data_IF_248917004952
#
_entry.id   IF_248917004952
#
_cell.length_a   1.000
_cell.length_b   1.000
_cell.length_c   1.000
_cell.angle_alpha   90.00
_cell.angle_beta   90.00
_cell.angle_gamma   90.00
#
_symmetry.space_group_name_H-M   'P 1'
#
loop_
_entity.id
_entity.type
_entity.pdbx_description
1 polymer ?
#
# COMPACT_ATOMS: atom_id res chain seq x y z
N UNK A 1 -16.53 -21.64 -11.54
CA UNK A 1 -16.46 -20.02 -11.25
C UNK A 1 -16.18 -19.86 -9.61
N UNK A 2 -15.88 -18.75 -9.04
CA UNK A 2 -15.77 -18.16 -7.77
C UNK A 2 -17.47 -18.13 -7.36
N UNK A 3 -17.98 -18.61 -6.44
CA UNK A 3 -19.04 -18.52 -5.97
C UNK A 3 -19.27 -17.82 -4.65
N UNK A 4 -20.69 -16.63 -4.45
CA UNK A 4 -20.70 -15.71 -3.14
C UNK A 4 -20.56 -16.63 -2.21
N UNK A 5 -21.64 -17.81 -2.42
CA UNK A 5 -21.92 -18.90 -0.83
C UNK A 5 -22.69 -17.84 -0.21
N UNK A 6 -23.78 -17.22 -0.55
CA UNK A 6 -24.49 -16.53 0.49
C UNK A 6 -24.67 -15.54 1.14
N UNK A 7 -23.15 -15.33 0.64
CA UNK A 7 -23.06 -13.23 0.66
C UNK A 7 -23.79 -12.20 -0.54
N UNK A 8 -23.83 -11.58 0.15
CA UNK A 8 -24.45 -10.48 -1.34
C UNK A 8 -23.65 -9.95 -2.11
N UNK A 9 -22.39 -10.06 -1.53
CA UNK A 9 -20.72 -9.16 -2.20
C UNK A 9 -20.01 -10.32 -2.14
N UNK A 10 -19.09 -10.42 -3.15
CA UNK A 10 -17.56 -11.28 -2.63
C UNK A 10 -16.71 -10.60 -1.38
N UNK A 11 -16.86 -9.38 -1.39
CA UNK A 11 -15.65 -8.72 -0.72
C UNK A 11 -16.49 -8.71 0.94
N UNK A 12 -17.82 -8.94 0.84
CA UNK A 12 -18.47 -9.41 2.36
C UNK A 12 -18.14 -11.01 2.56
N UNK A 13 -17.90 -11.96 2.00
CA UNK A 13 -17.42 -13.42 1.85
C UNK A 13 -15.86 -13.21 2.39
N UNK A 14 -15.06 -12.18 1.77
CA UNK A 14 -13.76 -12.38 1.64
C UNK A 14 -13.94 -12.16 3.10
N UNK A 15 -14.51 -10.78 3.84
CA UNK A 15 -13.94 -10.20 5.19
C UNK A 15 -14.41 -11.11 5.79
N UNK A 16 -15.44 -11.86 5.57
CA UNK A 16 -15.65 -13.82 6.95
C UNK A 16 -14.97 -14.46 6.68
N UNK A 17 -14.38 -14.67 5.29
CA UNK A 17 -13.17 -15.69 5.47
C UNK A 17 -11.78 -15.60 6.06
N UNK A 18 -11.68 -14.40 6.53
CA UNK A 18 -10.33 -13.98 7.03
C UNK A 18 -9.99 -14.94 8.79
N UNK A 19 -10.55 -15.45 9.53
CA UNK A 19 -10.00 -16.60 10.69
C UNK A 19 -9.27 -18.01 9.76
N UNK A 20 -10.22 -18.00 8.70
CA UNK A 20 -9.93 -19.44 8.22
C UNK A 20 -8.75 -19.16 7.42
N UNK A 21 -8.35 -17.91 6.78
CA UNK A 21 -7.36 -17.90 5.86
C UNK A 21 -5.97 -17.31 6.94
N UNK A 22 -6.33 -16.93 7.99
CA UNK A 22 -5.37 -16.51 8.87
C UNK A 22 -4.55 -18.20 9.50
N UNK A 23 -5.92 -19.01 9.64
CA UNK A 23 -5.52 -20.54 9.83
C UNK A 23 -4.60 -20.95 8.73
N UNK A 24 -5.09 -20.79 8.03
CA UNK A 24 -4.41 -21.25 6.47
C UNK A 24 -2.66 -20.71 6.49
N UNK A 25 -2.10 -19.68 6.81
CA UNK A 25 -1.69 -18.88 7.03
C UNK A 25 -0.47 -19.69 7.62
N UNK A 26 -0.83 -19.35 8.56
CA UNK A 26 0.07 -20.34 9.89
C UNK A 26 0.20 -21.17 10.11
N UNK A 27 -1.07 -22.36 9.65
CA UNK A 27 -0.63 -23.97 10.10
C UNK A 27 0.28 -24.59 10.00
N UNK A 28 1.54 -24.30 8.97
CA UNK A 28 2.27 -24.93 8.67
C UNK A 28 3.44 -24.67 9.46
N UNK A 29 4.02 -23.65 9.84
CA UNK A 29 4.81 -23.03 10.81
C UNK A 29 4.41 -22.83 12.21
N UNK A 30 3.40 -22.66 12.61
CA UNK A 30 2.86 -21.85 14.24
C UNK A 30 3.79 -23.03 15.16
N UNK A 31 3.72 -23.88 14.76
CA UNK A 31 4.17 -25.06 15.88
C UNK A 31 5.75 -24.96 15.65
N UNK A 32 6.10 -24.74 14.76
CA UNK A 32 7.67 -24.89 14.72
C UNK A 32 8.02 -23.71 13.86
N UNK A 33 7.87 -22.27 14.43
CA UNK A 33 8.55 -20.84 13.92
C UNK A 33 10.03 -21.08 12.93
N UNK A 34 11.15 -21.51 13.94
CA UNK A 34 12.02 -21.89 13.63
C UNK A 34 12.53 -22.30 12.13
N UNK A 35 11.44 -23.67 12.09
CA UNK A 35 11.77 -24.17 10.52
C UNK A 35 11.35 -23.19 9.29
N UNK A 36 11.34 -22.37 9.66
CA UNK A 36 10.16 -21.47 8.24
C UNK A 36 11.61 -20.83 7.72
N UNK A 37 12.85 -20.40 8.69
CA UNK A 37 13.89 -19.77 7.99
C UNK A 37 14.71 -20.73 7.51
N UNK A 38 14.69 -22.27 7.67
CA UNK A 38 15.43 -23.25 6.97
C UNK A 38 14.52 -23.52 5.93
N UNK A 39 13.45 -23.53 5.75
CA UNK A 39 12.74 -23.75 4.65
C UNK A 39 12.77 -22.81 3.25
N UNK A 40 12.76 -21.62 3.94
CA UNK A 40 13.16 -20.48 2.94
C UNK A 40 14.49 -20.50 2.82
N UNK A 41 15.35 -21.20 2.79
CA UNK A 41 16.78 -20.96 2.79
C UNK A 41 17.47 -19.48 2.94
N UNK A 42 16.84 -19.17 4.47
CA UNK A 42 17.12 -17.80 4.93
C UNK A 42 17.96 -17.89 5.75
N UNK A 43 18.21 -19.25 6.57
CA UNK A 43 18.82 -19.62 8.33
C UNK A 43 20.07 -18.64 8.41
N UNK A 44 20.99 -19.11 7.10
CA UNK A 44 22.15 -18.40 7.42
C UNK A 44 22.52 -17.14 7.24
N UNK A 45 21.68 -16.46 6.59
CA UNK A 45 21.62 -14.97 5.84
C UNK A 45 21.47 -13.79 7.33
N UNK A 46 20.98 -14.83 8.58
CA UNK A 46 20.62 -13.92 9.84
C UNK A 46 21.55 -13.50 10.45
N UNK A 47 22.95 -14.21 10.50
CA UNK A 47 24.07 -13.55 11.07
C UNK A 47 24.63 -11.76 10.28
N UNK A 48 24.53 -12.36 9.22
CA UNK A 48 25.17 -10.92 8.29
C UNK A 48 23.75 -9.77 7.73
N UNK A 49 22.53 -10.08 8.18
CA UNK A 49 21.22 -9.36 8.34
C UNK A 49 21.25 -8.12 9.55
N UNK A 50 21.88 -7.33 8.84
CA UNK A 50 21.58 -6.11 9.62
C UNK A 50 20.82 -4.38 8.92
N UNK A 51 19.74 -4.81 8.27
CA UNK A 51 18.70 -4.61 7.86
C UNK A 51 17.81 -4.67 7.24
N UNK A 52 16.30 -4.55 7.51
CA UNK A 52 15.19 -5.07 6.52
C UNK A 52 14.79 -3.75 6.17
N UNK A 53 14.08 -3.94 4.98
CA UNK A 53 13.45 -3.28 4.06
C UNK A 53 12.16 -3.65 3.49
N UNK A 54 10.81 -2.77 3.91
CA UNK A 54 9.50 -3.41 3.24
C UNK A 54 9.62 -2.67 1.97
N UNK A 55 9.06 -3.09 0.91
CA UNK A 55 8.62 -2.29 -0.61
C UNK A 55 6.81 -3.03 -1.13
N UNK A 56 5.80 -1.91 -1.23
CA UNK A 56 4.76 -2.62 -0.92
C UNK A 56 4.00 -1.08 -1.96
N UNK A 57 2.50 -1.48 -2.49
CA UNK A 57 1.68 -0.90 -2.87
C UNK A 57 0.21 -0.85 -2.03
N UNK A 58 -0.03 0.57 -1.72
CA UNK A 58 -1.36 0.33 -1.22
C UNK A 58 -1.87 -0.14 0.29
N UNK A 59 -2.49 -1.22 0.40
CA UNK A 59 -2.79 -2.01 1.25
C UNK A 59 -1.91 -3.03 1.93
N UNK A 60 -0.86 -3.68 0.58
CA UNK A 60 0.17 -4.23 1.15
C UNK A 60 1.19 -3.68 1.63
N UNK A 61 0.96 -1.87 1.44
CA UNK A 61 2.38 -1.02 1.95
C UNK A 61 1.58 -0.86 3.36
N UNK A 62 0.63 -0.63 3.67
CA UNK A 62 0.06 -0.81 5.01
C UNK A 62 0.16 -1.87 6.33
N UNK A 63 0.29 -3.04 5.38
CA UNK A 63 0.74 -4.34 6.17
C UNK A 63 2.20 -4.09 6.41
N UNK A 64 2.67 -3.65 5.41
CA UNK A 64 4.35 -3.66 5.81
C UNK A 64 4.12 -2.65 7.04
N UNK A 65 3.80 -1.30 6.82
CA UNK A 65 3.72 -0.61 8.26
C UNK A 65 3.71 -1.12 9.55
N UNK A 66 3.25 -1.86 9.81
CA UNK A 66 2.05 -3.40 10.72
C UNK A 66 3.55 -3.76 11.46
N UNK A 67 3.90 -4.38 9.86
CA UNK A 67 4.88 -5.64 9.98
C UNK A 67 6.45 -5.09 10.77
N UNK A 68 6.19 -3.61 10.48
CA UNK A 68 7.42 -3.29 10.91
C UNK A 68 7.51 -3.27 12.42
N UNK A 69 6.59 -2.69 12.80
CA UNK A 69 6.25 -3.07 14.76
C UNK A 69 6.46 -4.32 14.96
N UNK A 70 6.18 -5.21 14.12
CA UNK A 70 6.04 -6.81 14.56
C UNK A 70 7.60 -7.34 14.45
N UNK A 71 8.15 -6.80 13.31
CA UNK A 71 9.43 -7.48 12.80
C UNK A 71 10.69 -6.70 13.63
N UNK A 72 10.71 -5.30 14.12
CA UNK A 72 11.33 -4.63 14.80
C UNK A 72 11.12 -4.76 16.42
N UNK A 73 10.45 -5.24 17.22
CA UNK A 73 9.87 -5.60 18.20
C UNK A 73 10.90 -7.17 18.96
N UNK A 74 10.39 -8.04 17.55
CA UNK A 74 11.35 -9.47 17.96
C UNK A 74 12.46 -9.51 17.74
N UNK A 75 12.90 -8.90 16.72
CA UNK A 75 14.39 -9.16 16.06
C UNK A 75 14.91 -7.89 16.13
N UNK A 76 15.32 -6.88 16.49
CA UNK A 76 15.92 -5.83 16.91
C UNK A 76 16.86 -5.29 15.82
N UNK A 77 16.40 -5.98 14.67
CA UNK A 77 16.92 -4.70 13.34
C UNK A 77 16.16 -3.51 13.04
N UNK A 78 16.76 -2.49 12.42
CA UNK A 78 16.10 -1.91 11.57
C UNK A 78 15.08 -1.91 10.77
N UNK A 79 13.77 -1.65 10.34
CA UNK A 79 12.86 -2.35 9.47
C UNK A 79 12.64 -0.78 8.86
N UNK A 80 12.98 -0.32 6.94
CA UNK A 80 12.12 0.55 6.87
C UNK A 80 11.34 -0.18 5.88
N UNK A 81 10.12 0.87 5.85
CA UNK A 81 9.36 0.58 4.94
C UNK A 81 8.73 1.65 3.75
N UNK A 82 8.82 1.62 2.58
CA UNK A 82 8.59 2.31 1.43
C UNK A 82 7.63 2.13 0.05
N UNK A 83 6.90 3.29 0.10
CA UNK A 83 5.91 2.82 -0.87
C UNK A 83 6.82 2.37 -2.41
N UNK A 84 7.00 1.62 -2.93
CA UNK A 84 7.34 0.70 -3.87
C UNK A 84 7.69 1.75 -4.97
N UNK A 85 6.71 2.73 -5.54
CA UNK A 85 7.11 3.27 -6.56
C UNK A 85 8.39 4.77 -5.76
N UNK A 86 7.55 5.28 -5.11
CA UNK A 86 8.96 5.92 -4.31
C UNK A 86 10.62 5.67 -4.26
N UNK A 87 10.08 4.10 -3.49
CA UNK A 87 11.63 3.63 -3.27
C UNK A 87 12.45 3.49 -5.02
N UNK A 88 11.79 2.66 -6.10
CA UNK A 88 12.53 3.03 -7.30
C UNK A 88 12.73 4.40 -7.41
N UNK A 89 11.90 5.18 -7.51
CA UNK A 89 12.58 6.47 -8.28
C UNK A 89 13.01 7.34 -7.71
N UNK A 90 13.86 6.77 -6.58
CA UNK A 90 14.53 7.68 -5.55
C UNK A 90 15.91 6.67 -5.67
N UNK A 91 16.12 6.19 -6.62
CA UNK A 91 17.52 5.31 -6.44
C UNK A 91 18.50 4.81 -5.02
N UNK A 92 17.73 3.97 -4.52
CA UNK A 92 17.68 3.69 -3.20
C UNK A 92 18.90 3.05 -2.44
N UNK A 93 19.51 3.61 -1.81
CA UNK A 93 20.64 2.89 -1.00
C UNK A 93 20.75 1.91 -0.33
N UNK A 94 21.21 0.82 -1.09
CA UNK A 94 20.94 -0.40 -0.54
C UNK A 94 22.73 -1.20 0.11
N UNK A 95 22.82 -0.92 1.32
CA UNK A 95 23.82 -1.70 2.49
C UNK A 95 24.45 -2.88 2.29
N UNK A 96 25.51 -3.41 2.57
CA UNK A 96 25.49 -4.76 2.51
C UNK A 96 24.75 -5.57 3.78
N UNK A 97 24.20 -6.73 3.70
CA UNK A 97 23.26 -7.38 5.03
C UNK A 97 21.80 -6.78 4.71
N UNK A 98 21.05 -6.04 3.52
CA UNK A 98 20.06 -5.56 3.70
C UNK A 98 19.02 -7.09 3.03
N UNK A 99 18.08 -7.30 3.62
CA UNK A 99 17.15 -8.10 3.41
C UNK A 99 15.90 -7.08 3.10
N UNK A 100 15.70 -7.07 1.54
CA UNK A 100 14.13 -6.51 0.50
C UNK A 100 13.14 -7.39 0.71
N UNK A 101 11.81 -7.34 1.54
CA UNK A 101 10.79 -8.18 1.72
C UNK A 101 10.04 -6.93 0.84
N UNK A 102 9.22 -8.06 -0.24
CA UNK A 102 8.10 -7.49 -0.93
C UNK A 102 6.98 -7.96 -0.70
N UNK A 103 5.98 -7.51 -0.64
CA UNK A 103 4.37 -7.92 -0.34
C UNK A 103 3.48 -7.27 -1.14
N UNK A 104 2.40 -8.44 -2.08
CA UNK A 104 2.11 -8.29 -2.78
C UNK A 104 0.78 -9.27 -3.15
N UNK A 105 0.10 -8.67 -2.92
CA UNK A 105 -1.49 -10.03 -3.54
C UNK A 105 -1.08 -10.79 -4.52
N UNK A 106 -0.87 -10.07 -5.59
CA UNK A 106 -1.12 -10.35 -7.25
C UNK A 106 0.29 -11.36 -7.81
N UNK A 107 1.10 -10.56 -7.13
CA UNK A 107 2.29 -10.78 -7.52
C UNK A 107 3.03 -10.42 -9.27
N UNK A 108 2.10 -9.31 -9.21
CA UNK A 108 2.08 -8.38 -10.64
C UNK A 108 2.47 -7.19 -10.55
N UNK A 109 2.32 -6.45 -9.23
CA UNK A 109 2.37 -5.37 -8.94
C UNK A 109 3.65 -4.74 -9.66
N UNK A 110 3.72 -3.75 -10.96
CA UNK A 110 4.74 -3.89 -11.93
C UNK A 110 5.65 -2.60 -10.55
N UNK A 111 5.33 -1.72 -10.20
CA UNK A 111 6.40 -1.52 -8.87
C UNK A 111 6.91 -1.90 -8.20
N UNK A 112 6.24 -2.89 -7.56
CA UNK A 112 6.65 -4.00 -7.08
C UNK A 112 8.05 -5.03 -7.08
N UNK A 113 7.55 -5.21 -8.45
CA UNK A 113 8.37 -6.30 -9.21
C UNK A 113 9.92 -5.65 -9.18
N UNK A 114 9.43 -4.12 -9.88
CA UNK A 114 10.44 -3.15 -10.14
C UNK A 114 11.85 -3.48 -9.04
N UNK A 115 11.36 -2.85 -8.05
CA UNK A 115 11.80 -2.82 -6.68
C UNK A 115 12.96 -3.86 -6.18
N UNK A 116 11.95 -5.10 -6.44
CA UNK A 116 12.42 -6.27 -6.47
C UNK A 116 14.08 -6.63 -7.17
N UNK A 117 13.95 -6.34 -8.55
CA UNK A 117 14.93 -6.59 -9.55
C UNK A 117 16.51 -5.77 -9.35
N UNK A 118 16.01 -4.20 -9.01
CA UNK A 118 16.49 -3.46 -8.61
C UNK A 118 17.69 -3.66 -7.64
N UNK A 119 16.98 -4.46 -6.15
CA UNK A 119 17.11 -4.46 -5.05
C UNK A 119 18.66 -5.74 -4.74
N UNK A 120 18.18 -6.47 -5.65
CA UNK A 120 18.47 -7.83 -5.88
C UNK A 120 19.80 -7.78 -7.18
N UNK A 121 20.08 -6.61 -8.05
CA UNK A 121 21.20 -6.32 -8.46
C UNK A 121 21.48 -5.53 -7.84
N UNK A 122 21.72 -4.69 -6.74
CA UNK A 122 22.73 -4.10 -5.61
C UNK A 122 23.01 -5.13 -4.82
N UNK A 123 22.50 -6.28 -4.68
CA UNK A 123 23.09 -7.58 -3.75
C UNK A 123 22.25 -7.64 -2.60
N UNK A 124 21.20 -7.18 -2.45
CA UNK A 124 19.72 -7.38 -1.19
C UNK A 124 19.55 -8.80 -1.40
N UNK A 125 19.30 -9.81 -0.34
CA UNK A 125 18.58 -11.06 -0.26
C UNK A 125 16.96 -10.58 -0.48
N UNK A 126 16.38 -11.21 -1.27
CA UNK A 126 15.00 -10.77 -1.71
C UNK A 126 14.10 -11.32 -1.31
N UNK A 127 13.10 -11.31 -0.38
CA UNK A 127 12.04 -12.19 0.04
C UNK A 127 10.65 -11.93 -0.42
N UNK A 128 9.17 -12.63 -0.92
CA UNK A 128 8.21 -11.83 -1.24
C UNK A 128 7.57 -12.70 -0.57
N UNK A 129 6.82 -11.88 0.25
CA UNK A 129 5.37 -12.34 0.76
C UNK A 129 3.67 -12.21 -0.32
N UNK A 130 3.28 -13.28 -0.40
CA UNK A 130 2.45 -13.39 -1.87
C UNK A 130 1.34 -14.52 -1.87
N UNK A 131 0.13 -13.96 -1.95
CA UNK A 131 -0.84 -14.96 -2.25
C UNK A 131 -1.28 -16.09 -3.66
N UNK A 132 -0.22 -15.74 -4.82
CA UNK A 132 -0.29 -16.37 -5.92
C UNK A 132 1.06 -16.60 -6.17
N UNK A 133 1.29 -18.25 -6.32
CA UNK A 133 2.27 -19.30 -6.75
C UNK A 133 2.42 -18.52 -8.44
N UNK A 134 4.08 -19.04 -8.86
CA UNK A 134 4.40 -18.69 -9.69
C UNK A 134 3.89 -17.41 -10.19
N UNK A 135 3.81 -16.33 -9.53
CA UNK A 135 3.61 -14.95 -10.51
C UNK A 135 5.26 -14.37 -10.55
N UNK A 136 5.12 -12.99 -11.14
CA UNK A 136 6.62 -13.04 -11.38
C UNK A 136 7.23 -12.51 -10.59
N UNK A 137 6.96 -12.01 -9.22
CA UNK A 137 7.96 -11.87 -8.05
C UNK A 137 8.16 -13.25 -7.42
N UNK A 138 7.36 -14.08 -7.28
CA UNK A 138 7.66 -14.93 -6.51
C UNK A 138 8.88 -15.89 -7.69
N UNK A 139 8.55 -16.20 -8.89
CA UNK A 139 9.40 -16.67 -9.65
C UNK A 139 11.22 -15.94 -9.45
N UNK A 140 11.09 -14.94 -9.18
CA UNK A 140 12.05 -13.86 -9.47
C UNK A 140 12.98 -13.99 -7.84
N UNK A 141 12.27 -14.39 -7.15
CA UNK A 141 12.44 -13.56 -5.62
C UNK A 141 13.97 -14.63 -5.07
N UNK A 142 14.63 -14.68 -3.90
CA UNK A 142 15.45 -15.85 -3.50
C UNK A 142 14.49 -16.28 -2.55
N UNK A 143 13.66 -16.09 -1.75
CA UNK A 143 12.55 -16.84 -1.05
C UNK A 143 11.26 -16.55 -0.60
N UNK A 144 10.52 -17.39 -0.69
CA UNK A 144 9.17 -17.12 -0.65
C UNK A 144 7.76 -17.45 0.16
N UNK A 145 7.28 -16.61 0.93
CA UNK A 145 5.96 -16.56 2.13
C UNK A 145 4.92 -17.08 1.21
N UNK A 146 4.13 -17.87 0.96
CA UNK A 146 2.71 -17.56 0.81
C UNK A 146 1.55 -17.26 1.50
N UNK A 147 1.28 -16.36 1.68
CA UNK A 147 -0.52 -15.93 2.13
C UNK A 147 -1.32 -16.94 2.81
N UNK A 148 -1.45 -17.87 1.35
CA UNK A 148 -2.55 -18.93 1.39
C UNK A 148 -3.91 -18.76 1.17
N UNK A 149 -4.31 -17.23 0.99
CA UNK A 149 -5.22 -16.65 1.50
C UNK A 149 -6.49 -17.29 0.24
N UNK A 150 -6.30 -18.15 -0.65
CA UNK A 150 -7.00 -18.45 -1.90
C UNK A 150 -7.52 -17.23 -2.68
N UNK A 151 -8.39 -17.35 -3.59
CA UNK A 151 -8.61 -16.35 -4.77
C UNK A 151 -9.54 -15.15 -3.91
N UNK A 152 -9.61 -13.92 -4.08
CA UNK A 152 -9.61 -12.99 -3.75
C UNK A 152 -10.50 -12.13 -4.70
N UNK A 153 -11.51 -11.68 -5.08
CA UNK A 153 -11.96 -11.19 -5.84
C UNK A 153 -12.52 -10.11 -6.09
N UNK A 154 -13.05 -9.62 -5.23
CA UNK A 154 -12.81 -7.90 -4.82
C UNK A 154 -12.31 -7.18 -4.85
N UNK A 155 -12.20 -6.13 -5.49
CA UNK A 155 -10.71 -4.81 -6.28
C UNK A 155 -10.41 -4.87 -4.79
N UNK A 156 -11.13 -4.14 -3.41
CA UNK A 156 -10.30 -3.91 -2.61
C UNK A 156 -9.91 -5.15 -1.47
N UNK A 157 -8.89 -5.21 -1.35
CA UNK A 157 -8.16 -5.98 -0.33
C UNK A 157 -8.59 -6.37 1.28
N UNK A 158 -9.16 -7.32 0.91
CA UNK A 158 -9.70 -7.70 3.27
C UNK A 158 -8.92 -9.05 3.33
N UNK A 159 -8.78 -10.14 2.69
CA UNK A 159 -8.30 -10.97 3.76
C UNK A 159 -7.11 -11.52 3.11
N UNK A 160 -6.76 -10.99 2.03
CA UNK A 160 -4.72 -10.93 1.64
C UNK A 160 -4.48 -10.20 2.41
N UNK A 161 -4.95 -8.98 2.92
CA UNK A 161 -4.45 -8.10 4.21
C UNK A 161 -3.84 -8.89 5.63
N UNK A 162 -5.13 -9.31 6.08
CA UNK A 162 -4.74 -10.21 7.67
C UNK A 162 -3.67 -11.57 7.06
N UNK A 163 -3.91 -12.18 6.08
CA UNK A 163 -3.19 -12.75 5.43
C UNK A 163 -1.56 -12.58 6.00
N UNK A 164 -1.42 -11.80 4.63
CA UNK A 164 -0.15 -10.28 4.70
C UNK A 164 -0.02 -10.43 6.45
N UNK A 165 -0.65 -9.90 7.36
CA UNK A 165 -0.19 -9.73 8.93
C UNK A 165 0.09 -10.77 9.15
N UNK A 166 -0.60 -11.96 8.87
CA UNK A 166 -0.11 -13.09 9.57
C UNK A 166 1.30 -14.06 9.03
N UNK A 167 1.39 -13.70 7.76
CA UNK A 167 2.92 -13.76 7.16
C UNK A 167 4.24 -12.88 7.98
N UNK A 168 3.39 -11.95 8.07
CA UNK A 168 4.68 -11.06 8.29
C UNK A 168 5.00 -11.28 9.98
N UNK A 169 3.81 -11.31 10.51
CA UNK A 169 4.29 -11.92 12.35
C UNK A 169 4.79 -13.13 12.58
N UNK A 170 4.47 -14.16 11.64
CA UNK A 170 5.54 -15.45 11.76
C UNK A 170 6.90 -15.43 11.51
N UNK A 171 6.72 -14.47 10.39
CA UNK A 171 8.03 -14.12 10.01
C UNK A 171 9.27 -13.57 11.03
N UNK A 172 8.52 -12.70 11.39
CA UNK A 172 8.94 -11.97 12.87
C UNK A 172 10.00 -13.00 14.10
N UNK A 173 8.85 -14.14 14.34
CA UNK A 173 8.86 -14.61 15.12
C UNK A 173 10.21 -15.70 14.85
N UNK A 174 9.92 -15.99 13.18
CA UNK A 174 11.39 -17.34 12.75
C UNK A 174 12.27 -16.11 12.96
N UNK A 175 12.59 -15.15 12.64
CA UNK A 175 13.45 -14.17 12.40
C UNK A 175 14.48 -14.12 14.25
N UNK A 176 13.55 -13.95 15.05
CA UNK A 176 13.64 -13.42 16.37
C UNK A 176 13.74 -14.85 16.58
N UNK A 177 13.78 -15.30 16.53
CA UNK A 177 13.83 -16.96 17.40
C UNK A 177 15.31 -17.11 16.77
N UNK A 178 15.71 -17.13 15.62
CA UNK A 178 16.95 -17.71 14.81
C UNK A 178 17.97 -16.88 15.50
N UNK A 179 17.81 -15.59 15.45
CA UNK A 179 18.78 -14.39 15.99
C UNK A 179 19.05 -14.59 17.36
N UNK A 180 17.90 -15.26 18.28
CA UNK A 180 18.43 -15.57 19.71
C UNK A 180 17.52 -14.28 20.63
N UNK A 181 17.14 -13.21 19.70
CA UNK A 181 16.58 -11.91 20.49
C UNK A 181 15.35 -11.79 21.29
N UNK A 182 14.38 -13.08 20.61
CA UNK A 182 13.13 -13.65 20.78
C UNK A 182 13.17 -15.51 21.39
N UNK A 183 12.92 -15.03 23.18
CA UNK A 183 13.62 -16.62 23.77
C UNK A 183 12.13 -17.40 23.92
N UNK A 184 13.07 -18.63 24.16
CA UNK A 184 11.53 -19.77 23.89
C UNK A 184 10.42 -19.29 24.55
N UNK A 185 10.40 -18.89 26.12
CA UNK A 185 9.74 -18.99 26.80
C UNK A 185 8.44 -17.33 26.40
N UNK A 186 9.07 -16.81 25.97
CA UNK A 186 8.46 -15.38 25.02
C UNK A 186 7.78 -16.40 24.17
N UNK A 187 8.35 -16.67 23.15
CA UNK A 187 7.51 -17.76 21.77
C UNK A 187 6.39 -18.70 22.35
N UNK A 188 6.70 -19.64 23.95
CA UNK A 188 5.89 -20.30 24.37
C UNK A 188 4.39 -19.76 24.79
N UNK A 189 4.72 -18.15 25.39
CA UNK A 189 3.58 -16.97 25.60
C UNK A 189 2.95 -16.51 24.58
N UNK A 190 3.87 -16.23 23.28
CA UNK A 190 2.92 -15.31 22.23
C UNK A 190 1.98 -16.64 21.50
N UNK A 191 2.59 -17.71 20.93
CA UNK A 191 2.20 -18.81 20.82
C UNK A 191 0.03 -19.07 20.79
N UNK A 192 0.01 -19.05 21.45
CA UNK A 192 -1.37 -19.37 22.72
C UNK A 192 -2.20 -18.35 21.40
N UNK A 193 -1.55 -16.84 21.64
CA UNK A 193 -2.44 -15.89 21.47
C UNK A 193 -2.22 -15.96 19.63
N UNK A 194 -1.52 -16.29 18.74
CA UNK A 194 -1.31 -16.94 17.37
C UNK A 194 -2.07 -17.87 16.98
N UNK A 195 -2.61 -18.78 17.89
CA UNK A 195 -3.24 -20.16 17.52
C UNK A 195 -4.88 -19.55 17.76
N UNK A 196 -5.22 -18.45 19.10
CA UNK A 196 -6.14 -18.53 19.08
C UNK A 196 -6.59 -17.04 17.71
N UNK A 197 -5.81 -16.35 17.23
CA UNK A 197 -6.33 -15.15 16.32
C UNK A 197 -7.61 -15.78 15.33
N UNK A 198 -7.99 -16.59 15.01
CA UNK A 198 -9.04 -17.19 14.49
C UNK A 198 -10.35 -17.44 15.13
N UNK A 199 -10.61 -17.49 16.12
CA UNK A 199 -11.46 -17.26 17.19
C UNK A 199 -11.80 -15.54 17.43
N UNK A 200 -10.46 -15.03 17.35
CA UNK A 200 -10.71 -13.44 18.16
C UNK A 200 -11.15 -12.60 16.94
N UNK A 201 -10.71 -13.25 15.56
CA UNK A 201 -11.39 -12.51 14.53
C UNK A 201 -12.83 -12.56 14.58
N UNK A 202 -13.27 -13.80 14.64
CA UNK A 202 -14.77 -14.51 14.46
C UNK A 202 -15.51 -13.49 15.44
N UNK A 203 -14.93 -13.36 16.87
CA UNK A 203 -15.76 -12.63 18.14
C UNK A 203 -15.35 -11.16 17.54
N UNK A 204 -14.69 -10.12 17.00
CA UNK A 204 -14.51 -8.89 16.19
C UNK A 204 -15.46 -8.86 14.58
N UNK A 205 -15.74 -9.78 14.67
CA UNK A 205 -16.59 -10.21 13.11
C UNK A 205 -18.15 -10.41 13.79
N UNK A 206 -18.37 -10.33 14.67
CA UNK A 206 -19.87 -10.72 15.77
C UNK A 206 -19.87 -8.58 15.73
N UNK A 207 -19.08 -7.63 15.53
CA UNK A 207 -19.37 -6.41 15.83
C UNK A 207 -20.38 -6.16 14.47
N UNK A 208 -20.71 -6.49 13.81
CA UNK A 208 -21.46 -6.34 12.29
C UNK A 208 -22.62 -5.34 12.37
N UNK A 209 -23.46 -5.70 13.56
CA UNK A 209 -25.07 -5.06 13.59
C UNK A 209 -24.52 -3.40 14.36
N UNK A 210 -23.71 -3.69 15.06
CA UNK A 210 -23.28 -2.21 16.08
C UNK A 210 -22.17 -1.51 14.93
N UNK A 211 -21.51 -1.98 13.91
CA UNK A 211 -20.80 -1.50 13.54
C UNK A 211 -21.94 -0.60 11.54
N UNK A 212 -23.01 -1.94 11.82
CA UNK A 212 -23.99 -1.27 10.43
C UNK A 212 -25.39 -0.03 11.33
N UNK A 213 -24.82 0.04 12.11
CA UNK A 213 -25.42 1.20 13.22
C UNK A 213 -24.73 2.31 12.94
N UNK A 214 -23.92 2.60 12.98
CA UNK A 214 -22.67 3.42 13.19
C UNK A 214 -22.81 3.44 12.00
N UNK A 215 -22.37 2.92 10.73
CA UNK A 215 -22.50 3.12 9.36
C UNK A 215 -23.70 3.95 9.05
N UNK A 216 -24.64 3.82 9.37
CA UNK A 216 -25.81 4.55 8.78
C UNK A 216 -25.67 6.07 9.02
N UNK A 217 -24.84 6.64 10.19
CA UNK A 217 -24.60 8.12 10.43
C UNK A 217 -23.62 8.77 10.20
N UNK A 218 -22.44 7.96 8.97
CA UNK A 218 -21.83 8.34 8.13
C UNK A 218 -21.96 8.39 7.01
N UNK A 219 -22.64 8.09 6.53
CA UNK A 219 -23.02 8.21 4.78
C UNK A 219 -23.28 9.65 4.66
N UNK A 220 -23.71 10.50 5.57
CA UNK A 220 -23.85 12.10 4.84
C UNK A 220 -22.12 12.82 5.31
N UNK A 221 -21.47 12.26 6.08
CA UNK A 221 -19.89 12.55 6.32
C UNK A 221 -19.54 12.78 4.88
N UNK A 222 -19.26 13.85 4.47
CA UNK A 222 -18.46 14.69 3.82
C UNK A 222 -16.78 14.42 4.11
N UNK A 223 -15.80 14.22 5.32
CA UNK A 223 -14.64 13.66 5.47
C UNK A 223 -14.68 12.69 6.53
N UNK A 224 -14.21 11.84 7.12
CA UNK A 224 -13.57 10.59 8.37
C UNK A 224 -12.56 11.15 8.49
N UNK A 225 -12.07 11.35 10.02
CA UNK A 225 -10.77 11.38 10.17
C UNK A 225 -10.40 9.56 10.88
N UNK A 226 -9.35 8.83 10.61
CA UNK A 226 -9.34 7.71 11.54
C UNK A 226 -7.56 8.29 12.23
N UNK A 227 -7.59 7.52 13.66
CA UNK A 227 -6.46 8.18 14.56
C UNK A 227 -6.12 6.87 15.30
N UNK A 228 -4.92 6.88 14.94
CA UNK A 228 -4.27 5.65 15.84
C UNK A 228 -3.01 6.20 16.68
N UNK A 229 -2.83 5.32 17.07
CA UNK A 229 -0.69 5.49 17.77
C UNK A 229 -0.11 4.43 17.67
N UNK A 230 1.31 4.34 17.20
CA UNK A 230 2.03 3.02 17.60
C UNK A 230 1.63 2.00 15.94
N UNK A 231 1.18 0.87 16.83
CA UNK A 231 0.85 -0.31 15.48
C UNK A 231 -0.37 -0.11 15.12
N UNK A 232 -1.39 0.77 16.04
CA UNK A 232 -2.43 1.04 15.40
C UNK A 232 -2.68 2.62 14.43
N UNK A 233 -1.48 3.15 14.18
CA UNK A 233 -1.83 4.25 13.17
C UNK A 233 -1.89 3.70 11.54
N UNK A 234 -1.14 2.88 11.59
CA UNK A 234 -1.29 1.85 10.36
C UNK A 234 -2.50 1.12 10.13
N UNK A 235 -2.90 1.02 11.31
CA UNK A 235 -4.44 0.79 10.95
C UNK A 235 -5.75 1.53 10.40
N UNK A 236 -5.45 2.64 11.45
CA UNK A 236 -5.59 3.83 11.08
C UNK A 236 -6.27 4.34 9.75
N UNK A 237 -4.72 3.99 8.69
CA UNK A 237 -4.79 4.35 7.41
C UNK A 237 -4.77 3.34 6.66
N UNK A 238 -5.13 2.08 6.92
CA UNK A 238 -6.12 0.99 5.94
C UNK A 238 -7.83 1.28 6.22
N UNK A 239 -7.99 1.61 7.45
CA UNK A 239 -9.77 2.38 7.37
C UNK A 239 -9.78 3.27 6.58
N UNK A 240 -9.36 4.26 6.72
CA UNK A 240 -9.31 5.31 6.05
C UNK A 240 -9.09 5.07 4.47
N UNK A 241 -8.21 3.76 4.28
CA UNK A 241 -8.09 3.26 2.57
C UNK A 241 -9.44 2.92 2.53
N UNK A 242 -10.19 1.98 3.11
CA UNK A 242 -11.26 1.55 2.64
C UNK A 242 -12.44 2.03 2.66
N UNK A 243 -12.60 3.11 3.62
CA UNK A 243 -13.52 4.11 3.19
C UNK A 243 -13.28 5.12 1.72
N UNK A 244 -12.30 5.59 1.67
CA UNK A 244 -11.92 5.59 0.63
C UNK A 244 -13.12 4.90 -0.95
N UNK A 245 -11.76 3.91 -0.92
CA UNK A 245 -12.03 2.54 -2.10
C UNK A 245 -13.89 2.45 -2.09
N UNK A 246 -14.21 2.62 -0.90
CA UNK A 246 -15.54 1.91 -1.29
C UNK A 246 -16.37 2.57 -0.75
N UNK A 247 -16.99 3.57 -0.53
CA UNK A 247 -17.68 4.78 -0.03
C UNK A 247 -17.59 6.03 -0.60
N UNK A 248 -16.49 6.28 -1.27
CA UNK A 248 -15.77 7.47 -1.66
C UNK A 248 -15.91 8.85 -0.70
N UNK A 249 -15.80 8.28 0.42
CA UNK A 249 -15.77 9.53 1.40
C UNK A 249 -14.38 10.30 1.73
N UNK A 250 -13.96 11.64 1.64
CA UNK A 250 -12.49 11.71 2.09
C UNK A 250 -12.31 11.60 3.68
N UNK A 251 -11.39 10.11 3.42
CA UNK A 251 -11.13 10.03 4.83
C UNK A 251 -9.49 9.73 4.78
N UNK A 252 -8.95 10.39 6.12
CA UNK A 252 -7.38 10.25 6.32
C UNK A 252 -6.96 9.58 7.77
N UNK A 253 -5.95 9.09 7.72
CA UNK A 253 -5.49 8.54 8.63
C UNK A 253 -4.24 9.24 9.22
N UNK A 254 -4.33 9.88 10.41
CA UNK A 254 -3.46 10.48 11.26
C UNK A 254 -2.74 9.92 12.14
N UNK A 255 -1.47 9.72 12.55
CA UNK A 255 -1.22 9.45 14.36
C UNK A 255 -1.84 10.16 15.34
N UNK A 256 -1.97 10.16 16.37
CA UNK A 256 -2.65 10.66 17.35
C UNK A 256 -1.80 11.71 17.93
N UNK A 257 -0.36 11.87 18.06
CA UNK A 257 0.45 12.51 18.41
C UNK A 257 0.59 13.37 17.46
N UNK A 258 0.40 13.55 16.30
CA UNK A 258 0.35 15.02 15.19
C UNK A 258 -1.17 15.49 14.90
N UNK A 259 -1.96 15.12 15.72
CA UNK A 259 -3.61 15.70 15.25
C UNK A 259 -3.43 17.57 15.91
N UNK A 260 -2.56 17.96 16.09
CA UNK A 260 -2.38 19.49 16.50
C UNK A 260 -1.21 19.69 16.09
N UNK A 261 -0.54 19.37 14.95
CA UNK A 261 0.35 19.84 13.93
C UNK A 261 -0.55 20.17 12.65
N UNK A 262 -2.00 20.68 12.97
CA UNK A 262 -2.96 20.58 11.62
C UNK A 262 -4.29 20.07 11.79
N UNK A 263 -3.95 18.61 11.58
CA UNK A 263 -5.56 18.24 11.28
C UNK A 263 -6.41 18.48 11.93
N UNK A 264 -6.26 18.69 13.84
CA UNK A 264 -7.46 19.11 14.58
C UNK A 264 -8.07 20.60 14.04
N UNK A 265 -7.34 21.16 12.99
CA UNK A 265 -8.14 22.92 12.56
C UNK A 265 -9.15 22.15 11.43
N UNK A 266 -9.46 20.92 11.01
CA UNK A 266 -10.43 20.25 9.89
C UNK A 266 -12.14 19.84 11.52
N UNK A 267 -11.46 19.93 12.92
CA UNK A 267 -12.61 19.15 13.40
C UNK A 267 -13.46 20.52 13.84
N UNK A 268 -14.79 20.07 13.57
CA UNK A 268 -15.89 21.08 13.66
C UNK A 268 -17.53 20.21 14.28
N UNK A 269 -18.19 20.68 14.67
CA UNK A 269 -19.52 20.11 15.49
C UNK A 269 -19.41 18.88 14.48
N UNK A 270 -19.45 17.42 14.65
CA UNK A 270 -19.96 16.25 14.15
C UNK A 270 -19.68 16.15 13.08
N UNK A 271 -18.26 16.19 13.03
CA UNK A 271 -16.98 15.73 11.96
C UNK A 271 -16.94 14.21 12.38
N UNK A 272 -17.11 13.42 11.83
CA UNK A 272 -16.44 11.82 12.93
C UNK A 272 -15.47 11.87 12.84
N UNK A 273 -14.79 11.47 13.62
CA UNK A 273 -13.37 11.14 14.07
C UNK A 273 -13.17 9.12 15.01
N UNK A 274 -12.75 8.28 14.25
CA UNK A 274 -12.58 7.15 14.38
C UNK A 274 -11.28 6.58 14.83
N UNK A 275 -11.39 6.66 16.63
CA UNK A 275 -10.20 6.42 17.30
C UNK A 275 -10.09 4.88 17.20
N UNK A 276 -8.77 4.11 17.37
CA UNK A 276 -7.93 2.85 17.91
C UNK A 276 -7.16 3.05 18.91
N UNK A 277 -8.06 2.37 19.86
CA UNK A 277 -8.07 2.81 21.40
C UNK A 277 -8.20 2.05 22.28
N UNK A 278 -7.35 0.85 21.87
CA UNK A 278 -7.30 -0.54 22.55
C UNK A 278 -6.28 -0.12 24.37
N UNK A 279 -6.31 -1.36 24.29
CA UNK A 279 -5.48 -1.52 26.06
C UNK A 279 -4.05 -1.57 25.68
N UNK A 280 -2.69 -0.76 25.67
CA UNK A 280 -1.35 -0.50 25.02
C UNK A 280 -0.62 0.35 26.16
N UNK A 281 0.37 0.45 26.24
CA UNK A 281 1.22 1.78 26.43
C UNK A 281 1.20 2.87 26.64
N UNK A 282 0.14 3.19 25.16
CA UNK A 282 -0.15 4.66 24.63
C UNK A 282 -1.71 5.22 25.03
N UNK A 283 -2.59 4.24 25.72
CA UNK A 283 -4.18 4.39 26.11
C UNK A 283 -4.04 5.84 26.80
N UNK A 284 -3.34 6.17 27.57
CA UNK A 284 -3.52 6.99 28.08
C UNK A 284 -3.74 8.48 27.38
N UNK A 285 -2.20 8.64 26.27
CA UNK A 285 -2.05 9.63 25.43
C UNK A 285 -3.51 9.31 23.98
N UNK A 286 -4.44 8.36 23.75
CA UNK A 286 -5.10 8.44 22.80
C UNK A 286 -6.38 9.21 24.20
N UNK A 287 -6.20 8.62 24.57
CA UNK A 287 -7.29 9.41 26.05
C UNK A 287 -7.73 11.04 25.85
N UNK A 288 -6.45 11.36 26.03
CA UNK A 288 -6.06 12.83 25.64
C UNK A 288 -6.74 13.40 24.36
N UNK A 289 -6.25 12.60 23.13
CA UNK A 289 -6.87 13.45 22.00
C UNK A 289 -8.06 13.32 21.89
N UNK A 290 -8.98 12.19 22.34
CA UNK A 290 -10.29 12.05 22.36
C UNK A 290 -11.16 13.34 23.00
N UNK A 291 -10.71 13.88 24.48
CA UNK A 291 -11.03 14.95 25.16
C UNK A 291 -10.92 16.38 24.11
N UNK A 292 -9.57 15.69 23.53
CA UNK A 292 -9.08 17.47 22.61
C UNK A 292 -9.83 17.51 21.70
N UNK A 293 -10.82 16.48 20.25
CA UNK A 293 -11.40 16.27 19.68
C UNK A 293 -12.87 16.51 20.12
N UNK A 294 -13.47 16.08 21.43
CA UNK A 294 -14.47 16.39 21.95
C UNK A 294 -15.32 17.61 22.44
N UNK A 295 -13.58 18.27 22.74
CA UNK A 295 -13.86 19.47 23.23
C UNK A 295 -14.43 21.12 21.88
N UNK A 296 -14.06 20.22 20.74
CA UNK A 296 -14.13 21.23 19.34
C UNK A 296 -15.14 20.68 18.97
N UNK A 297 -16.51 19.41 19.39
CA UNK A 297 -17.67 18.96 19.11
C UNK A 297 -17.56 17.98 17.60
N UNK A 298 -16.18 17.76 17.87
CA UNK A 298 -16.30 16.49 16.59
C UNK A 298 -17.01 15.30 17.52
N UNK A 299 -17.44 14.51 16.73
CA UNK A 299 -18.14 12.98 17.22
C UNK A 299 -17.11 11.83 17.06
N UNK A 300 -16.81 11.38 18.18
CA UNK A 300 -16.09 10.45 18.66
C UNK A 300 -16.65 9.00 18.45
N UNK A 301 -16.23 7.97 17.76
CA UNK A 301 -16.32 6.55 17.37
C UNK A 301 -14.97 5.77 17.99
N UNK A 302 -15.21 5.37 19.27
CA UNK A 302 -13.62 4.40 19.47
C UNK A 302 -14.19 2.50 18.87
N UNK A 303 -12.79 2.05 18.59
CA UNK A 303 -12.86 1.08 18.47
C UNK A 303 -11.71 0.53 19.57
N UNK A 304 -12.73 -0.26 20.26
CA UNK A 304 -11.53 -0.68 21.92
C UNK A 304 -11.87 -1.96 22.20
N UNK A 305 -11.06 -3.03 23.19
CA UNK A 305 -10.76 -3.75 23.90
C UNK A 305 -11.42 -3.26 25.66
N UNK A 306 -11.85 -2.16 25.80
CA UNK A 306 -11.63 -1.78 27.12
C UNK A 306 -12.91 -0.43 27.26
N UNK A 307 -14.85 -0.82 26.74
CA UNK A 307 -15.35 -0.24 26.51
C UNK A 307 -15.75 0.80 27.72
N UNK A 308 -15.61 0.18 29.09
CA UNK A 308 -15.64 1.03 30.32
C UNK A 308 -14.52 2.51 30.53
N UNK A 309 -13.52 2.33 30.04
CA UNK A 309 -12.63 3.46 29.62
C UNK A 309 -13.42 4.97 28.68
N UNK A 310 -14.41 4.31 27.99
CA UNK A 310 -15.30 5.53 26.99
C UNK A 310 -16.43 5.75 26.92
N UNK A 311 -17.19 5.49 28.52
CA UNK A 311 -18.55 5.24 28.28
C UNK A 311 -19.37 6.54 28.55
N UNK A 312 -18.49 7.52 28.37
CA UNK A 312 -18.74 8.96 28.86
C UNK A 312 -17.72 9.87 27.70
N UNK A 313 -16.99 9.30 26.59
CA UNK A 313 -16.22 10.20 26.25
C UNK A 313 -16.32 9.57 24.64
N UNK A 314 -17.03 8.63 24.23
CA UNK A 314 -17.47 8.01 23.19
C UNK A 314 -18.72 8.22 22.87
N UNK A 315 -19.09 8.96 21.40
CA UNK A 315 -20.55 8.57 20.82
C UNK A 315 -21.39 7.12 20.41
N UNK A 316 -20.10 6.85 19.69
CA UNK A 316 -20.50 4.96 19.40
C UNK A 316 -19.12 4.49 19.85
N UNK A 317 -19.18 3.15 19.67
CA UNK A 317 -18.29 2.33 19.85
C UNK A 317 -18.40 1.53 19.27
N UNK A 318 -16.62 0.35 18.81
CA UNK A 318 -17.23 -1.20 18.14
C UNK A 318 -16.14 -1.72 18.92
N UNK A 319 -16.69 -2.70 20.21
CA UNK A 319 -16.28 -3.69 20.96
C UNK A 319 -15.19 -4.58 20.63
N UNK A 320 -13.93 -4.75 20.42
CA UNK A 320 -13.44 -5.77 20.28
C UNK A 320 -12.60 -6.66 21.09
N UNK A 321 -12.40 -7.84 21.10
CA UNK A 321 -11.51 -8.91 21.49
C UNK A 321 -10.40 -8.35 22.14
N UNK A 322 -9.89 -8.68 22.98
CA UNK A 322 -8.43 -7.91 23.61
C UNK A 322 -7.64 -8.87 23.52
N UNK A 323 -6.27 -8.83 23.02
CA UNK A 323 -5.29 -9.86 22.58
C UNK A 323 -3.81 -9.30 22.65
N UNK A 324 -2.82 -9.94 22.75
CA UNK A 324 -1.14 -9.83 23.00
C UNK A 324 -1.41 -7.73 22.10
N UNK A 325 -0.39 -7.41 22.30
CA UNK A 325 -0.15 -5.36 21.49
C UNK A 325 -0.10 -6.03 20.58
N UNK A 326 1.15 -7.07 19.76
CA UNK A 326 1.59 -7.31 18.68
C UNK A 326 0.36 -7.84 17.71
N UNK A 327 -0.91 -8.11 18.11
CA UNK A 327 -1.50 -8.89 17.51
C UNK A 327 -3.13 -8.00 17.55
N UNK A 328 -3.00 -6.85 18.09
CA UNK A 328 -4.12 -5.75 18.08
C UNK A 328 -5.14 -5.57 16.72
N UNK A 329 -3.61 -5.76 15.52
CA UNK A 329 -4.71 -5.04 14.42
C UNK A 329 -5.33 -6.15 13.75
N UNK A 330 -5.47 -7.67 13.88
CA UNK A 330 -6.01 -8.62 13.23
C UNK A 330 -7.33 -8.34 14.30
N UNK A 331 -7.85 -7.86 15.04
CA UNK A 331 -9.11 -7.88 15.92
C UNK A 331 -9.65 -6.39 15.98
N UNK A 332 -9.30 -5.09 14.58
CA UNK A 332 -9.56 -4.01 15.13
C UNK A 332 -9.87 -4.01 13.10
N UNK A 333 -8.88 -4.15 12.35
CA UNK A 333 -9.08 -4.44 10.89
C UNK A 333 -10.24 -4.77 10.46
N UNK A 334 -10.81 -5.75 10.63
CA UNK A 334 -12.47 -6.58 10.39
C UNK A 334 -13.56 -5.78 10.94
N UNK A 335 -13.98 -5.09 11.68
CA UNK A 335 -14.63 -4.30 12.18
C UNK A 335 -14.53 -2.78 11.02
N UNK A 336 -13.55 -2.47 10.89
CA UNK A 336 -13.07 -1.36 9.81
C UNK A 336 -13.65 -1.47 8.35
N UNK A 337 -13.14 -2.81 8.25
CA UNK A 337 -13.42 -2.97 6.65
C UNK A 337 -15.04 -3.05 6.55
N UNK A 338 -15.96 -3.76 7.90
CA UNK A 338 -17.61 -4.07 7.83
C UNK A 338 -18.11 -2.40 7.62
N UNK A 339 -17.16 -1.56 8.11
CA UNK A 339 -17.82 -0.14 8.38
C UNK A 339 -17.62 0.49 7.31
N UNK A 340 -16.57 0.26 6.52
CA UNK A 340 -16.65 0.63 5.02
C UNK A 340 -17.23 0.37 4.04
N UNK A 341 -17.79 -1.02 4.39
CA UNK A 341 -18.58 -1.76 3.48
C UNK A 341 -20.61 -1.34 3.49
N UNK A 342 -20.29 -1.34 5.04
CA UNK A 342 -21.92 -0.78 5.40
C UNK A 342 -22.02 0.92 4.95
N UNK A 343 -21.21 1.12 4.95
CA UNK A 343 -21.33 2.95 4.10
C UNK A 343 -21.79 2.76 2.66
N UNK A 344 -20.81 1.96 2.24
CA UNK A 344 -20.59 2.25 0.67
C UNK A 344 -21.90 1.10 0.48
N UNK A 345 -22.81 0.22 1.21
CA UNK A 345 -24.17 -0.05 0.69
C UNK A 345 -25.23 0.37 0.67
N UNK A 346 -24.98 1.26 1.74
CA UNK A 346 -26.08 2.02 2.37
C UNK A 346 -25.71 3.69 1.60
N UNK A 347 -24.64 3.69 0.50
CA UNK A 347 -24.41 4.84 -0.14
C UNK A 347 -25.28 4.28 -1.85
N UNK A 348 -25.24 2.67 -2.06
CA UNK A 348 -25.67 2.48 -3.40
C UNK A 348 -24.28 2.36 -3.88
N UNK A 349 -23.11 2.05 -3.53
CA UNK A 349 -22.22 2.25 -4.32
C UNK A 349 -21.59 0.39 -4.30
N UNK A 350 -20.81 0.33 -5.56
CA UNK A 350 -20.46 -1.31 -5.89
C UNK A 350 -19.09 -1.36 -5.50
N UNK A 351 -19.67 -2.26 -4.39
CA UNK A 351 -18.40 -2.77 -3.38
C UNK A 351 -17.39 -3.84 -3.97
N UNK A 352 -17.80 -4.83 -4.93
CA UNK A 352 -16.95 -5.37 -5.75
C UNK A 352 -16.25 -5.16 -6.83
N UNK A 353 -16.81 -3.97 -7.17
CA UNK A 353 -16.22 -3.40 -8.18
C UNK A 353 -16.01 -1.84 -7.89
N UNK A 354 -15.30 -0.99 -7.33
CA UNK A 354 -15.48 0.09 -6.51
C UNK A 354 -14.93 0.96 -8.30
N UNK A 355 -15.20 2.51 -8.50
CA UNK A 355 -15.06 3.48 -9.71
C UNK A 355 -13.71 3.42 -9.55
N UNK A 356 -13.34 3.72 -11.07
CA UNK A 356 -11.58 3.44 -11.16
C UNK A 356 -10.67 3.31 -10.37
N UNK A 357 -10.89 2.42 -9.69
CA UNK A 357 -10.13 1.13 -9.27
C UNK A 357 -9.95 -0.29 -10.35
N UNK A 358 -8.63 -1.02 -9.88
CA UNK A 358 -8.25 -1.56 -10.77
C UNK A 358 -7.76 -3.01 -9.71
N UNK A 359 -8.15 -4.69 -9.52
CA UNK A 359 -7.66 -5.43 -8.35
C UNK A 359 -5.87 -5.13 -8.37
N UNK A 360 -5.44 -5.44 -9.29
CA UNK A 360 -4.27 -5.26 -10.04
C UNK A 360 -3.40 -4.30 -10.93
N UNK A 361 -2.51 -3.58 -10.59
CA UNK A 361 -1.85 -2.41 -11.06
C UNK A 361 -0.85 -3.34 -11.78
N UNK A 362 -0.73 -3.50 -13.34
CA UNK A 362 0.21 -4.90 -13.87
C UNK A 362 0.55 -3.59 -14.84
N UNK A 363 1.45 -3.36 -15.62
CA UNK A 363 2.44 -2.63 -16.64
C UNK A 363 1.55 -2.18 -17.50
N UNK A 364 0.53 -3.04 -18.15
CA UNK A 364 -0.24 -2.59 -19.35
C UNK A 364 -1.15 -1.70 -18.98
N UNK A 365 -1.94 -1.45 -17.30
CA UNK A 365 -2.82 -0.93 -16.74
C UNK A 365 -2.28 0.27 -16.70
N UNK A 366 -1.07 1.08 -16.16
CA UNK A 366 -0.28 2.10 -16.07
C UNK A 366 -0.26 2.89 -17.63
N UNK A 367 -0.31 1.88 -18.91
CA UNK A 367 -0.23 2.47 -20.12
C UNK A 367 -1.64 2.79 -20.34
N UNK A 368 -2.76 2.26 -19.75
CA UNK A 368 -3.94 2.46 -20.04
C UNK A 368 -4.62 3.88 -19.32
N UNK A 369 -4.38 3.85 -17.70
CA UNK A 369 -4.84 5.03 -17.23
C UNK A 369 -4.50 6.50 -17.21
N UNK A 370 -3.63 6.63 -18.93
CA UNK A 370 -2.39 7.37 -18.79
C UNK A 370 -3.11 8.80 -20.18
N UNK A 371 -4.02 7.78 -20.97
CA UNK A 371 -4.43 8.04 -22.27
C UNK A 371 -3.18 7.95 -23.05
N UNK A 372 -2.33 7.45 -22.69
CA UNK A 372 -1.02 7.63 -23.33
C UNK A 372 -0.85 6.78 -24.71
N UNK A 373 -0.92 7.34 -25.62
CA UNK A 373 -0.89 6.39 -27.06
C UNK A 373 0.65 6.16 -27.61
N UNK A 374 1.51 6.12 -26.39
CA UNK A 374 2.79 5.83 -26.33
C UNK A 374 3.05 3.82 -26.56
N UNK A 375 2.38 2.94 -27.00
CA UNK A 375 2.41 1.74 -27.30
C UNK A 375 4.36 1.26 -27.15
N UNK A 376 5.21 2.42 -27.45
CA UNK A 376 6.40 2.14 -28.39
C UNK A 376 7.77 1.95 -27.05
N UNK A 377 7.16 1.96 -25.78
CA UNK A 377 8.60 1.78 -24.82
C UNK A 377 9.01 0.63 -24.18
N UNK A 378 8.17 -0.29 -25.13
CA UNK A 378 7.50 -1.75 -25.06
C UNK A 378 8.31 -2.03 -25.68
N UNK A 379 9.72 -2.25 -26.06
CA UNK A 379 10.83 -3.28 -26.46
C UNK A 379 10.26 -3.84 -27.83
N UNK A 380 10.32 -3.13 -29.07
CA UNK A 380 10.35 -3.96 -30.44
C UNK A 380 12.04 -3.46 -30.87
N UNK A 381 12.42 -3.83 -31.46
CA UNK A 381 13.89 -3.83 -32.48
C UNK A 381 13.50 -3.35 -33.85
N UNK A 382 13.66 -1.83 -34.07
CA UNK A 382 13.37 -1.53 -35.11
C UNK A 382 15.10 -0.80 -35.13
N UNK A 383 15.08 -1.08 -36.05
CA UNK A 383 16.76 -0.24 -36.93
C UNK A 383 16.02 1.29 -36.92
N UNK A 384 16.49 1.98 -36.35
CA UNK A 384 16.72 3.53 -36.31
C UNK A 384 17.30 3.69 -37.62
N UNK A 385 16.99 4.09 -38.82
CA UNK A 385 18.32 4.27 -39.87
C UNK A 385 17.86 6.05 -39.48
N UNK A 386 19.16 6.80 -39.26
CA UNK A 386 19.82 8.26 -38.71
C UNK A 386 19.86 8.70 -40.14
N UNK A 387 18.98 10.06 -40.18
CA UNK A 387 19.14 10.94 -40.71
C UNK A 387 20.39 11.31 -41.13
N UNK A 388 21.25 11.33 -42.36
CA UNK A 388 22.94 11.69 -42.54
C UNK A 388 22.88 13.02 -42.18
N UNK A 389 24.24 13.84 -42.00
CA UNK A 389 24.83 14.59 -41.57
C UNK A 389 24.64 15.78 -42.74
N UNK A 390 24.34 14.94 -44.23
CA UNK A 390 24.37 16.15 -45.11
C UNK A 390 22.71 16.25 -45.73
N UNK A 391 22.32 15.82 -45.60
CA UNK A 391 20.61 15.67 -45.67
C UNK A 391 20.17 16.72 -44.53
N UNK A 392 20.87 16.87 -43.23
CA UNK A 392 20.49 18.10 -42.14
C UNK A 392 21.29 19.23 -42.94
N UNK A 393 22.22 19.39 -43.66
CA UNK A 393 22.89 20.41 -43.80
C UNK A 393 21.83 21.00 -45.41
N UNK A 394 21.37 20.58 -46.24
CA UNK A 394 20.67 20.58 -46.84
C UNK A 394 19.35 21.10 -46.37
N UNK A 395 18.46 20.72 -45.41
CA UNK A 395 17.07 21.15 -44.82
C UNK A 395 17.76 22.48 -44.44
N UNK A 396 18.61 23.05 -43.85
CA UNK A 396 19.55 24.29 -43.33
C UNK A 396 19.38 25.28 -44.10
N UNK A 397 20.22 25.11 -45.46
CA UNK A 397 20.33 25.63 -46.15
C UNK A 397 18.83 25.88 -47.42
N UNK A 398 17.97 25.54 -46.99
CA UNK A 398 16.30 25.97 -47.27
C UNK A 398 15.72 26.82 -46.76
N UNK A 399 15.64 26.65 -45.72
CA UNK A 399 15.24 27.31 -44.39
C UNK A 399 15.95 28.50 -44.40
N UNK A 400 17.03 28.37 -44.32
CA UNK A 400 18.04 30.36 -44.25
C UNK A 400 17.71 30.65 -46.05
N UNK A 401 16.85 30.07 -46.68
CA UNK A 401 16.98 30.78 -48.21
C UNK A 401 15.41 31.14 -47.90
N UNK A 402 14.46 30.28 -47.18
CA UNK A 402 13.09 30.43 -47.28
C UNK A 402 13.01 32.30 -46.48
N UNK A 403 13.71 32.25 -45.43
CA UNK A 403 14.05 33.26 -44.47
C UNK A 403 14.85 34.22 -45.32
N UNK A 404 14.53 35.14 -46.02
CA UNK A 404 14.91 36.22 -46.70
C UNK A 404 15.36 37.58 -45.92
N UNK A 405 15.86 37.74 -45.55
CA UNK A 405 15.91 38.91 -44.74
C UNK A 405 15.71 40.16 -45.79
N UNK A 406 14.52 40.64 -45.39
CA UNK A 406 13.88 41.84 -45.33
C UNK A 406 13.18 42.47 -45.21
N UNK A 407 14.20 43.64 -44.16
CA UNK A 407 13.45 44.27 -43.76
C UNK A 407 14.17 44.22 -41.70
N UNK A 408 15.17 44.99 -41.55
CA UNK A 408 15.89 45.49 -40.00
C UNK A 408 14.88 46.52 -39.72
N UNK A 409 14.10 45.78 -38.58
CA UNK A 409 13.32 46.71 -37.61
C UNK A 409 12.51 45.88 -36.19
N UNK A 410 13.74 46.00 -35.13
CA UNK A 410 13.51 45.61 -33.69
C UNK A 410 12.92 44.84 -33.18
N UNK A 411 14.20 43.99 -33.29
CA UNK A 411 14.17 42.66 -32.31
C UNK A 411 15.67 42.40 -31.49
N UNK A 412 16.03 41.75 -30.94
CA UNK A 412 17.03 41.62 -30.00
C UNK A 412 17.47 40.13 -30.82
N UNK A 413 18.85 40.22 -30.92
CA UNK A 413 19.43 39.04 -30.98
C UNK A 413 19.24 37.66 -30.64
N UNK A 414 18.63 37.47 -29.51
CA UNK A 414 17.83 36.60 -28.74
C UNK A 414 16.74 35.87 -29.62
N UNK A 415 15.94 36.41 -29.74
CA UNK A 415 14.43 36.46 -30.13
C UNK A 415 14.26 35.92 -31.79
N UNK A 416 15.48 37.00 -32.55
CA UNK A 416 15.69 35.92 -34.22
C UNK A 416 16.07 34.80 -33.96
N UNK A 417 16.84 34.60 -32.77
CA UNK A 417 17.91 32.94 -33.00
C UNK A 417 16.65 31.84 -32.18
N UNK A 418 15.95 32.39 -31.89
CA UNK A 418 14.83 31.36 -31.27
C UNK A 418 13.85 30.96 -32.55
N UNK A 419 13.36 32.17 -33.17
CA UNK A 419 12.49 32.04 -34.35
C UNK A 419 13.24 31.30 -35.38
N UNK A 420 14.15 31.64 -35.80
CA UNK A 420 15.25 30.70 -36.65
C UNK A 420 14.82 29.46 -36.27
N UNK A 421 15.55 28.80 -34.79
CA UNK A 421 15.46 27.73 -34.19
C UNK A 421 13.74 26.68 -34.38
N UNK A 422 12.72 27.63 -34.33
CA UNK A 422 11.99 26.82 -34.58
C UNK A 422 11.30 26.91 -35.76
N UNK A 423 11.62 27.78 -36.86
CA UNK A 423 11.30 27.55 -38.22
C UNK A 423 11.74 26.32 -38.49
N UNK A 424 13.28 26.18 -38.16
CA UNK A 424 14.47 24.99 -38.81
C UNK A 424 13.41 24.04 -37.94
N UNK A 425 13.26 23.94 -37.04
CA UNK A 425 12.55 22.68 -36.28
C UNK A 425 11.21 22.34 -37.13
N UNK A 426 10.63 22.98 -37.36
CA UNK A 426 9.13 22.90 -38.33
C UNK A 426 9.51 22.02 -39.95
N UNK A 427 10.27 23.03 -40.42
CA UNK A 427 10.96 22.30 -41.31
C UNK A 427 11.36 20.46 -41.60
N UNK A 428 11.76 20.47 -40.62
CA UNK A 428 12.47 19.31 -40.19
C UNK A 428 11.62 18.30 -39.76
N UNK A 429 10.47 18.40 -39.21
CA UNK A 429 9.40 17.68 -38.90
C UNK A 429 7.98 17.76 -40.12
N UNK A 430 8.39 18.88 -41.00
CA UNK A 430 7.68 18.10 -42.23
C UNK A 430 8.49 17.46 -43.19
N UNK A 431 9.76 17.38 -43.32
CA UNK A 431 9.95 16.44 -44.23
C UNK A 431 10.66 15.01 -43.83
N UNK A 432 10.67 14.99 -42.50
CA UNK A 432 10.21 13.68 -41.28
C UNK A 432 9.13 12.82 -41.70
N UNK A 433 7.88 13.57 -41.46
CA UNK A 433 6.53 13.64 -41.99
C UNK A 433 6.35 12.85 -43.24
N UNK A 434 6.65 13.58 -44.25
CA UNK A 434 6.62 12.80 -45.88
C UNK A 434 7.42 11.74 -45.91
N UNK A 435 8.29 11.43 -45.20
CA UNK A 435 9.29 10.26 -45.30
C UNK A 435 8.88 8.68 -44.32
N UNK A 436 7.25 9.22 -43.89
CA UNK A 436 6.52 8.37 -43.13
C UNK A 436 7.32 8.02 -41.59
N UNK A 437 8.19 9.40 -41.17
CA UNK A 437 8.78 8.75 -39.71
C UNK A 437 7.54 9.68 -38.44
N UNK A 438 6.97 8.74 -37.43
CA UNK A 438 6.32 9.47 -36.28
C UNK A 438 6.94 10.47 -35.33
N UNK A 439 7.12 11.64 -34.90
CA UNK A 439 8.40 12.72 -34.20
C UNK A 439 7.40 12.27 -33.11
N UNK A 440 8.29 12.05 -31.91
CA UNK A 440 8.80 12.18 -30.82
C UNK A 440 8.94 13.10 -30.29
N UNK A 441 9.13 14.33 -29.52
CA UNK A 441 9.85 15.28 -29.30
C UNK A 441 10.46 14.62 -27.51
N UNK A 442 11.90 15.53 -27.86
CA UNK A 442 12.57 14.82 -26.52
C UNK A 442 12.48 17.12 -26.32
N UNK A 443 12.12 17.23 -25.36
CA UNK A 443 12.46 18.67 -24.63
C UNK A 443 13.95 18.49 -24.45
N UNK A 444 14.51 19.67 -24.69
CA UNK A 444 16.15 19.93 -24.28
C UNK A 444 15.45 20.30 -22.75
N UNK A 445 15.22 20.14 -22.16
CA UNK A 445 15.65 20.28 -20.39
C UNK A 445 16.53 19.37 -19.75
#
# INVERSE_FOLDING_TARGET
MAEKQGYDHFMLKEIYEQPQVVMDTLREWINSPDRLMDEMGIAETINDLSRIHIAACGTSYHAGLIGRHMIEKFVRIPVAVDIASEFRDLSPIIPKGTMLITITQSGETADTLAVQREAKEKGARTLTICNVAGSATTREADSVLYTRAGLEIGVVSTKAFTAQLAALCLLGIALGAKKGELGDSEIKTLLPFLQDLPRLIRQALQTDEAVKKIARTLVAADSILYVGRGINYPVALEGALKMKELANIHADGYPAGEMKHGPIALIEEGVPVVFLATIDGMHGKILSNIEEVKALGGRIIVVTDSPAAFRDKADDMIVVPSTHPALVPFVTVAPLQLLAYHVAVIKGCNVDQPRNLSKSITADDKCHNTGCSHSNYCRKSITCAVITRDEKKRIANKVVRHLHVSAWAQLSTSSLLEASGQELQKAVHQEQAKKGFNTCFESPY
#
